data_IF_692906335891
#
_entry.id   IF_692906335891
#
_cell.length_a   1.000
_cell.length_b   1.000
_cell.length_c   1.000
_cell.angle_alpha   90.00
_cell.angle_beta   90.00
_cell.angle_gamma   90.00
#
_symmetry.space_group_name_H-M   'P 1'
#
loop_
_entity.id
_entity.type
_entity.pdbx_description
1 polymer ?
#
# COMPACT_ATOMS: atom_id res chain seq x y z
N UNK A 1 -9.79 3.92 28.10
CA UNK A 1 -9.76 3.42 29.61
C UNK A 1 -8.07 3.37 29.92
N UNK A 2 -7.52 3.33 30.78
CA UNK A 2 -5.79 2.86 30.96
C UNK A 2 -5.57 1.99 30.48
N UNK A 3 -6.20 0.48 30.56
CA UNK A 3 -6.32 -0.63 29.70
C UNK A 3 -6.15 -0.59 28.33
N UNK A 4 -6.60 -0.22 27.75
CA UNK A 4 -7.35 0.14 26.18
C UNK A 4 -5.68 1.02 26.07
N UNK A 5 -5.40 2.13 26.82
CA UNK A 5 -4.33 2.69 26.23
C UNK A 5 -3.11 2.10 26.57
N UNK A 6 -3.12 1.35 27.58
CA UNK A 6 -1.76 0.14 27.79
C UNK A 6 -1.64 -0.89 26.40
N UNK A 7 -2.75 -1.62 26.12
CA UNK A 7 -2.86 -2.43 25.60
C UNK A 7 -2.48 -1.26 23.92
N UNK A 8 -3.05 -0.27 23.39
CA UNK A 8 -2.21 0.12 22.80
C UNK A 8 -1.08 0.69 22.56
N UNK A 9 -0.46 0.82 23.88
CA UNK A 9 1.14 0.78 23.55
C UNK A 9 1.66 0.07 23.41
N UNK A 10 1.62 -1.08 23.96
CA UNK A 10 1.96 -2.75 23.66
C UNK A 10 2.17 -2.96 22.32
N UNK A 11 0.71 -2.96 21.84
CA UNK A 11 0.72 -3.17 20.47
C UNK A 11 1.30 -2.34 19.28
N UNK A 12 1.74 -0.98 19.68
CA UNK A 12 2.49 0.35 19.13
C UNK A 12 4.09 -0.16 19.52
N UNK A 13 4.08 -0.55 20.28
CA UNK A 13 5.20 -1.08 20.74
C UNK A 13 5.97 -2.15 20.02
N UNK A 14 4.83 -3.48 19.97
CA UNK A 14 5.56 -4.49 19.06
C UNK A 14 5.48 -3.89 17.71
N UNK A 15 4.82 -3.17 17.09
CA UNK A 15 3.96 -2.88 15.91
C UNK A 15 5.69 -2.03 15.23
N UNK A 16 6.18 -1.00 16.15
CA UNK A 16 7.43 -0.39 15.88
C UNK A 16 8.52 -1.38 16.22
N UNK A 17 8.85 -1.96 16.71
CA UNK A 17 10.39 -2.93 17.12
C UNK A 17 10.33 -4.16 16.55
N UNK A 18 9.45 -5.15 16.11
CA UNK A 18 9.00 -5.47 15.21
C UNK A 18 9.13 -5.41 13.48
N UNK A 19 7.87 -3.84 13.35
CA UNK A 19 8.29 -3.40 11.31
C UNK A 19 9.26 -3.15 11.27
N UNK A 20 10.45 -2.60 11.80
CA UNK A 20 11.73 -1.57 11.54
C UNK A 20 12.53 -2.37 10.75
N UNK A 21 12.81 -3.76 11.94
CA UNK A 21 13.86 -4.24 11.28
C UNK A 21 12.74 -5.24 10.26
N UNK A 22 12.33 -5.37 10.10
CA UNK A 22 11.19 -6.15 8.79
C UNK A 22 11.15 -5.16 7.66
N UNK A 23 11.10 -4.00 7.99
CA UNK A 23 10.72 -2.64 7.01
C UNK A 23 12.24 -2.54 6.29
N UNK A 24 13.53 -2.42 6.91
CA UNK A 24 14.99 -2.51 6.15
C UNK A 24 14.95 -3.46 5.37
N UNK A 25 14.47 -4.96 6.04
CA UNK A 25 14.99 -5.72 4.88
C UNK A 25 14.07 -6.51 4.01
N UNK A 26 12.39 -5.71 4.15
CA UNK A 26 11.70 -5.83 2.72
C UNK A 26 11.91 -4.14 1.46
N UNK A 27 12.56 -3.48 1.84
CA UNK A 27 12.66 -2.25 1.35
C UNK A 27 13.82 -2.64 0.62
N UNK A 28 15.03 -3.29 0.43
CA UNK A 28 15.89 -3.62 -0.17
C UNK A 28 15.63 -4.72 -1.76
N UNK A 29 14.81 -5.78 -1.40
CA UNK A 29 14.40 -6.50 -2.91
C UNK A 29 12.73 -5.11 -3.48
N UNK A 30 12.57 -4.45 -3.13
CA UNK A 30 11.38 -3.92 -3.75
C UNK A 30 11.87 -2.66 -4.55
N UNK A 31 13.04 -1.90 -3.89
CA UNK A 31 14.38 -0.90 -4.89
C UNK A 31 14.65 -2.37 -5.96
N UNK A 32 15.26 -3.26 -5.78
CA UNK A 32 15.36 -4.27 -6.79
C UNK A 32 14.65 -4.67 -8.29
N UNK A 33 13.40 -5.07 -7.43
CA UNK A 33 12.22 -5.48 -8.38
C UNK A 33 11.80 -3.76 -9.50
N UNK A 34 12.05 -2.68 -8.62
CA UNK A 34 11.95 -1.58 -9.57
C UNK A 34 12.77 -1.07 -10.60
N UNK A 35 14.05 -1.66 -10.45
CA UNK A 35 15.26 -1.45 -10.84
C UNK A 35 15.38 -2.06 -12.29
N UNK A 36 14.47 -3.48 -11.67
CA UNK A 36 14.86 -4.34 -13.25
C UNK A 36 13.17 -4.03 -14.14
N UNK A 37 12.26 -3.54 -13.29
CA UNK A 37 11.09 -3.09 -14.50
C UNK A 37 11.69 -2.14 -15.01
N UNK A 38 12.53 -0.73 -14.99
CA UNK A 38 12.68 0.54 -15.44
C UNK A 38 13.86 0.11 -16.28
N UNK A 39 15.03 -1.21 -16.11
CA UNK A 39 15.69 -1.63 -16.96
C UNK A 39 15.42 -2.31 -18.85
N UNK A 40 14.09 -2.42 -18.70
CA UNK A 40 12.97 -2.64 -19.91
C UNK A 40 13.68 -4.45 -20.15
N UNK A 41 14.19 -5.18 -19.55
CA UNK A 41 14.78 -6.43 -19.78
C UNK A 41 13.89 -7.37 -19.64
N UNK A 42 12.02 -7.22 -19.93
CA UNK A 42 11.18 -8.24 -19.88
C UNK A 42 10.28 -8.10 -20.92
N UNK A 43 10.20 -9.84 -21.54
CA UNK A 43 8.90 -9.89 -22.25
C UNK A 43 7.05 -9.36 -21.54
N UNK A 44 6.85 -8.66 -22.38
CA UNK A 44 5.78 -8.05 -21.82
C UNK A 44 4.26 -8.97 -20.57
N UNK A 45 4.15 -10.09 -21.10
CA UNK A 45 3.48 -10.64 -19.63
C UNK A 45 4.39 -10.81 -18.77
N UNK A 46 5.30 -10.95 -18.68
CA UNK A 46 6.44 -11.08 -17.50
C UNK A 46 6.93 -9.54 -17.06
N UNK A 47 6.92 -8.05 -17.86
CA UNK A 47 6.74 -7.12 -16.94
C UNK A 47 5.21 -7.00 -16.38
N UNK A 48 4.16 -7.21 -17.02
CA UNK A 48 2.75 -6.89 -16.46
C UNK A 48 2.73 -7.85 -15.01
N UNK A 49 2.90 -8.82 -14.93
CA UNK A 49 3.38 -9.65 -13.46
C UNK A 49 4.42 -8.97 -12.75
N UNK A 50 5.66 -8.70 -13.09
CA UNK A 50 6.30 -8.00 -12.10
C UNK A 50 5.71 -6.64 -11.91
N UNK A 51 5.28 -5.72 -12.43
CA UNK A 51 4.88 -4.86 -11.75
C UNK A 51 3.36 -4.73 -10.94
N UNK A 52 2.53 -5.85 -11.04
CA UNK A 52 1.66 -6.31 -10.00
C UNK A 52 2.12 -6.88 -9.00
N UNK A 53 3.23 -7.74 -8.94
CA UNK A 53 4.25 -7.96 -7.76
C UNK A 53 5.05 -6.83 -7.03
N UNK A 54 5.62 -5.86 -7.76
CA UNK A 54 5.87 -4.74 -7.23
C UNK A 54 4.90 -3.67 -6.21
N UNK A 55 4.04 -3.75 -7.05
CA UNK A 55 2.69 -2.84 -6.68
C UNK A 55 2.33 -3.42 -5.25
N UNK A 56 2.36 -4.52 -5.05
CA UNK A 56 1.86 -5.43 -3.84
C UNK A 56 2.91 -5.70 -3.21
N UNK A 57 4.11 -5.88 -2.85
CA UNK A 57 5.15 -5.27 -2.04
C UNK A 57 5.93 -4.09 -1.35
N UNK A 58 5.35 -3.03 -2.59
CA UNK A 58 4.86 -1.57 -2.24
C UNK A 58 3.90 -1.23 -1.19
N UNK A 59 2.79 -1.98 -1.19
CA UNK A 59 1.42 -2.04 -0.13
C UNK A 59 2.58 -2.77 1.54
N UNK A 60 3.18 -3.97 0.74
CA UNK A 60 3.31 -4.67 2.17
C UNK A 60 4.44 -3.69 2.97
N UNK A 61 5.35 -3.17 2.16
CA UNK A 61 6.69 -2.29 2.47
C UNK A 61 5.55 -1.04 3.27
N UNK A 62 5.06 -0.38 2.83
CA UNK A 62 4.26 0.95 3.27
C UNK A 62 3.46 0.68 4.66
N UNK A 63 2.97 -0.37 4.82
CA UNK A 63 2.41 -1.04 5.87
C UNK A 63 3.66 -0.62 6.95
N UNK A 64 4.45 -1.81 6.55
CA UNK A 64 5.58 -2.04 7.66
C UNK A 64 6.38 -0.38 8.19
N UNK A 65 6.39 0.23 7.23
CA UNK A 65 6.39 1.69 7.09
C UNK A 65 5.77 2.33 8.11
N UNK A 66 4.35 2.22 7.98
CA UNK A 66 3.05 2.56 8.71
C UNK A 66 3.36 2.63 10.21
N UNK A 67 3.82 1.10 10.32
CA UNK A 67 3.44 0.39 12.10
C UNK A 67 4.77 0.70 12.63
N UNK A 68 5.80 1.03 11.71
CA UNK A 68 7.16 1.70 12.24
C UNK A 68 7.03 2.99 12.45
N UNK A 69 6.42 4.20 12.62
CA UNK A 69 5.21 5.26 12.92
C UNK A 69 6.75 6.15 11.54
N UNK A 70 6.96 5.40 10.38
CA UNK A 70 7.78 6.45 9.47
C UNK A 70 6.21 6.53 8.31
N UNK A 71 5.58 7.85 8.79
CA UNK A 71 4.13 8.03 8.07
C UNK A 71 4.89 9.03 6.30
N UNK A 72 5.96 9.57 6.19
CA UNK A 72 6.54 9.92 5.10
C UNK A 72 6.66 8.97 3.87
N UNK A 73 7.69 7.96 4.79
CA UNK A 73 8.28 6.51 4.19
C UNK A 73 6.49 5.53 3.71
N UNK A 74 5.68 5.46 4.13
CA UNK A 74 4.36 4.95 4.24
C UNK A 74 3.71 5.49 2.80
N UNK A 75 3.40 6.98 3.12
CA UNK A 75 2.78 7.81 1.89
C UNK A 75 3.56 7.40 0.78
N UNK A 76 4.71 7.36 0.92
CA UNK A 76 5.88 7.17 -0.84
C UNK A 76 5.43 5.75 -1.50
N UNK A 77 5.31 4.67 -0.60
CA UNK A 77 5.40 3.77 -0.91
C UNK A 77 3.82 3.34 -1.18
N UNK A 78 2.87 3.72 -0.28
CA UNK A 78 1.67 3.89 -1.28
C UNK A 78 1.08 4.11 -2.38
N UNK A 79 1.93 5.44 -2.41
CA UNK A 79 2.01 6.39 -4.22
C UNK A 79 2.29 5.20 -4.69
N UNK A 80 3.79 4.99 -4.58
CA UNK A 80 4.54 4.14 -5.61
C UNK A 80 3.52 2.46 -6.35
N UNK A 81 2.90 2.19 -5.04
CA UNK A 81 1.68 0.64 -5.50
C UNK A 81 0.36 1.63 -6.27
N UNK A 82 0.28 3.12 -6.15
CA UNK A 82 -1.09 3.83 -6.89
C UNK A 82 -0.82 3.79 -8.39
N UNK A 83 0.65 4.31 -8.50
CA UNK A 83 1.15 4.61 -10.24
C UNK A 83 1.19 2.85 -10.53
N UNK A 84 2.15 1.95 -9.71
CA UNK A 84 2.00 1.04 -10.66
C UNK A 84 0.61 0.23 -10.76
N UNK A 85 -0.67 0.50 -9.82
CA UNK A 85 -1.60 0.35 -10.53
C UNK A 85 -2.33 0.77 -11.28
N UNK A 86 -2.33 2.25 -11.85
CA UNK A 86 -2.87 2.71 -12.74
C UNK A 86 -1.91 2.46 -14.31
N UNK A 87 -0.55 2.07 -14.02
CA UNK A 87 0.19 1.61 -15.13
C UNK A 87 -0.06 0.27 -15.88
N UNK A 88 -0.95 -0.36 -15.07
CA UNK A 88 -1.25 -1.69 -15.24
C UNK A 88 -2.72 -2.00 -15.14
N UNK A 89 -3.31 -1.13 -15.09
CA UNK A 89 -4.61 -1.23 -15.17
C UNK A 89 -5.65 -1.98 -14.18
N UNK A 90 -4.74 -2.20 -12.57
CA UNK A 90 -5.25 -2.75 -11.54
C UNK A 90 -5.65 -2.30 -10.77
N UNK A 91 -6.87 -2.19 -10.86
CA UNK A 91 -8.14 -1.59 -10.25
C UNK A 91 -8.05 -2.41 -9.31
N UNK A 92 -7.51 -3.33 -8.00
CA UNK A 92 -8.01 -3.79 -7.24
C UNK A 92 -6.77 -3.36 -6.45
N UNK A 93 -5.51 -3.67 -7.00
CA UNK A 93 -4.16 -2.85 -6.35
C UNK A 93 -4.48 -0.95 -6.23
N UNK A 94 -5.50 -0.58 -7.10
CA UNK A 94 -5.43 0.10 -6.80
C UNK A 94 -6.19 0.82 -5.47
N UNK A 95 -7.74 0.36 -5.13
CA UNK A 95 -8.18 0.00 -4.12
C UNK A 95 -7.94 -0.26 -3.19
N UNK A 96 -6.67 -1.08 -3.39
CA UNK A 96 -5.98 -1.09 -2.04
C UNK A 96 -4.89 -0.49 -1.22
N UNK A 97 -4.45 0.24 -2.76
CA UNK A 97 -3.65 1.51 -1.77
C UNK A 97 -4.32 2.57 -1.25
N UNK A 98 -5.59 2.95 -1.70
CA UNK A 98 -6.43 3.80 -1.62
C UNK A 98 -6.95 3.76 -0.03
N UNK A 99 -7.34 2.50 -0.17
CA UNK A 99 -7.64 1.96 2.19
C UNK A 99 -6.78 2.43 3.08
N UNK A 100 -5.27 1.45 2.52
CA UNK A 100 -4.01 2.06 2.97
C UNK A 100 -3.42 3.36 3.07
N UNK A 101 -3.85 4.27 1.79
CA UNK A 101 -3.70 5.75 2.36
C UNK A 101 -4.35 6.34 3.53
N UNK A 102 -5.64 5.50 3.16
CA UNK A 102 -6.83 6.42 4.21
C UNK A 102 -6.14 6.28 6.18
N UNK A 103 -5.95 4.88 5.58
CA UNK A 103 -5.67 4.65 7.19
C UNK A 103 -4.51 5.53 7.48
N UNK A 104 -3.38 5.08 6.80
CA UNK A 104 -2.31 6.28 7.35
C UNK A 104 -2.75 7.51 7.41
N UNK A 105 -3.43 8.24 6.53
CA UNK A 105 -4.09 9.94 6.88
C UNK A 105 -4.87 9.83 8.07
N UNK A 106 -5.48 8.92 8.58
CA UNK A 106 -6.66 8.72 9.80
C UNK A 106 -5.19 8.82 11.16
N UNK A 107 -4.40 7.97 10.74
CA UNK A 107 -3.23 7.69 11.83
C UNK A 107 -2.85 8.95 12.05
N UNK A 108 -2.38 9.41 11.19
CA UNK A 108 -1.45 10.92 10.86
C UNK A 108 -2.42 12.43 11.50
N UNK A 109 -3.34 11.98 11.98
CA UNK A 109 -3.99 13.01 12.09
C UNK A 109 -5.18 14.05 11.05
N UNK A 110 -4.97 13.12 10.36
CA UNK A 110 -5.73 14.16 8.79
C UNK A 110 -7.15 13.73 8.19
N UNK A 111 -7.97 13.95 8.87
CA UNK A 111 -9.47 13.45 8.79
C UNK A 111 -10.27 13.67 7.10
N UNK A 112 -9.71 14.60 6.60
CA UNK A 112 -10.13 14.57 5.84
C UNK A 112 -9.76 14.14 4.55
N UNK A 113 -8.10 13.91 4.58
CA UNK A 113 -7.52 13.55 3.30
C UNK A 113 -7.59 11.55 3.81
N UNK A 114 -8.00 11.30 4.85
CA UNK A 114 -8.53 10.12 5.24
C UNK A 114 -10.19 9.70 4.02
N UNK A 115 -11.26 10.16 4.90
CA UNK A 115 -12.54 10.10 4.07
C UNK A 115 -11.98 10.23 2.67
N UNK A 116 -11.33 11.39 2.02
CA UNK A 116 -10.79 11.28 0.24
C UNK A 116 -10.09 9.98 -0.37
N UNK A 117 -9.68 9.70 0.48
CA UNK A 117 -8.90 8.29 0.18
C UNK A 117 -9.50 7.28 -0.11
N UNK A 118 -10.45 6.70 1.09
CA UNK A 118 -11.77 6.04 1.17
C UNK A 118 -12.85 5.78 0.35
N UNK A 119 -13.05 7.40 0.20
CA UNK A 119 -14.35 7.12 -1.04
C UNK A 119 -13.87 7.07 -2.48
N UNK A 120 -12.05 7.37 -2.84
CA UNK A 120 -11.58 6.95 -3.69
C UNK A 120 -11.41 5.25 -3.87
N UNK A 121 -11.15 4.74 -2.75
CA UNK A 121 -11.10 3.27 -2.95
C UNK A 121 -12.51 2.37 -3.11
N UNK A 122 -13.62 3.44 -2.80
CA UNK A 122 -14.88 2.72 -2.84
C UNK A 122 -15.56 2.95 -4.67
N UNK A 123 -14.92 4.09 -4.87
CA UNK A 123 -15.32 4.27 -6.49
C UNK A 123 -14.81 3.40 -7.37
N UNK A 124 -13.48 3.24 -7.24
CA UNK A 124 -12.85 2.23 -7.73
C UNK A 124 -13.21 0.58 -7.74
N UNK A 125 -13.73 0.06 -6.05
CA UNK A 125 -14.20 -0.82 -5.85
C UNK A 125 -15.53 -1.37 -6.44
N UNK A 126 -16.38 0.05 -6.65
CA UNK A 126 -17.28 -0.52 -7.42
C UNK A 126 -17.66 -0.80 -8.81
N UNK A 127 -16.28 0.26 -9.36
CA UNK A 127 -16.30 -0.56 -11.13
C UNK A 127 -16.02 -1.82 -11.18
N UNK A 128 -15.02 -2.11 -10.32
CA UNK A 128 -14.40 -3.87 -10.37
C UNK A 128 -16.21 -4.61 -10.11
N UNK A 129 -17.31 -4.46 -8.87
CA UNK A 129 -18.00 -5.12 -8.50
C UNK A 129 -19.34 -5.30 -9.98
N UNK A 130 -19.02 -3.89 -10.63
CA UNK A 130 -20.26 -3.65 -11.41
C UNK A 130 -19.49 -4.66 -12.70
N UNK A 131 -18.46 -4.63 -13.34
CA UNK A 131 -17.46 -5.14 -14.56
C UNK A 131 -17.89 -7.05 -14.17
N UNK A 132 -18.35 -7.06 -12.95
CA UNK A 132 -17.97 -8.99 -12.54
C UNK A 132 -19.25 -9.34 -12.66
N UNK A 133 -20.32 -8.17 -12.44
CA UNK A 133 -21.72 -8.44 -12.21
C UNK A 133 -22.08 -8.39 -14.34
N UNK A 134 -21.28 -7.59 -15.25
CA UNK A 134 -21.77 -7.47 -16.33
C UNK A 134 -20.99 -8.44 -17.32
N UNK A 135 -20.34 -9.42 -16.18
CA UNK A 135 -19.98 -10.55 -17.24
C UNK A 135 -20.49 -11.74 -17.49
N UNK A 136 -21.79 -12.16 -16.59
CA UNK A 136 -22.64 -13.19 -16.32
C UNK A 136 -23.99 -12.79 -17.41
#
# INVERSE_FOLDING_TARGET
GALEEAVRKIRVLDDRHGADGLYRRAAAPLRAAYALLDAGATRQATADRLHSGAGELAISVGWLAHDSGRFDDARSHYAEALATARMTGDAGLEAHAFCNTAFLARDAGRPREAVRAAQAAQRVGRELGSARLMSL
#
